data_IF_208402973943
#
_entry.id   IF_208402973943
#
_cell.length_a   1.000
_cell.length_b   1.000
_cell.length_c   1.000
_cell.angle_alpha   90.00
_cell.angle_beta   90.00
_cell.angle_gamma   90.00
#
_symmetry.space_group_name_H-M   'P 1'
#
loop_
_entity.id
_entity.type
_entity.pdbx_description
1 polymer ?
#
# COMPACT_ATOMS: atom_id res chain seq x y z
N UNK A 1 -9.64 -29.06 9.46
CA UNK A 1 -8.65 -29.23 7.81
C UNK A 1 -9.60 -28.47 7.25
N UNK A 2 -9.30 -27.54 6.88
CA UNK A 2 -10.19 -26.85 5.73
C UNK A 2 -9.75 -27.49 4.48
N UNK A 3 -10.94 -27.49 3.30
CA UNK A 3 -10.77 -28.06 1.93
C UNK A 3 -9.76 -27.17 1.48
N UNK A 4 -8.69 -27.43 1.16
CA UNK A 4 -7.38 -27.25 -0.24
C UNK A 4 -8.65 -26.31 -0.58
N UNK A 5 -8.31 -25.52 -1.09
CA UNK A 5 -9.40 -24.77 -2.41
C UNK A 5 -8.52 -25.27 -3.95
N UNK A 6 -9.28 -25.65 -4.84
CA UNK A 6 -8.96 -26.05 -6.13
C UNK A 6 -8.07 -25.05 -6.78
N UNK A 7 -6.78 -25.17 -7.75
CA UNK A 7 -6.14 -24.15 -8.17
C UNK A 7 -7.02 -24.42 -9.58
N UNK A 8 -7.76 -23.68 -10.36
CA UNK A 8 -8.03 -24.23 -11.97
C UNK A 8 -7.17 -23.88 -12.59
N UNK A 9 -6.87 -24.92 -13.56
CA UNK A 9 -5.86 -25.12 -14.74
C UNK A 9 -5.32 -23.89 -15.56
N UNK A 10 -6.75 -22.66 -15.46
CA UNK A 10 -6.39 -21.21 -16.31
C UNK A 10 -7.39 -20.43 -15.25
N UNK A 11 -6.52 -19.45 -15.64
CA UNK A 11 -6.98 -17.81 -15.09
C UNK A 11 -6.41 -17.01 -15.56
N UNK A 12 -7.52 -15.50 -15.83
CA UNK A 12 -7.14 -14.50 -16.75
C UNK A 12 -5.36 -13.94 -15.70
N UNK A 13 -5.43 -13.56 -14.36
CA UNK A 13 -4.30 -13.17 -13.65
C UNK A 13 -4.20 -14.16 -12.24
N UNK A 14 -2.84 -14.41 -12.18
CA UNK A 14 -2.64 -14.66 -10.85
C UNK A 14 -2.13 -14.16 -10.04
N UNK A 15 -2.19 -13.68 -8.77
CA UNK A 15 -1.25 -12.68 -7.99
C UNK A 15 -0.83 -13.67 -6.74
N UNK A 16 0.16 -13.51 -6.62
CA UNK A 16 1.19 -14.51 -6.20
C UNK A 16 1.62 -13.35 -4.54
N UNK A 17 0.89 -14.06 -3.35
CA UNK A 17 0.94 -13.69 -2.06
C UNK A 17 -0.04 -12.81 -1.84
N UNK A 18 -0.80 -12.97 -0.46
CA UNK A 18 -2.51 -12.60 0.20
C UNK A 18 -1.92 -11.45 1.18
N UNK A 19 -0.75 -10.78 1.20
CA UNK A 19 -0.68 -9.51 1.43
C UNK A 19 -1.12 -8.38 1.24
N UNK A 20 -1.51 -6.85 1.82
CA UNK A 20 -2.24 -5.88 1.48
C UNK A 20 -2.29 -5.70 0.02
N UNK A 21 -0.81 -5.81 -0.77
CA UNK A 21 -0.88 -5.12 -2.03
C UNK A 21 -1.71 -6.67 -2.69
N UNK A 22 -1.17 -7.78 -2.85
CA UNK A 22 -1.86 -8.64 -3.49
C UNK A 22 -3.40 -8.41 -3.42
N UNK A 23 -3.85 -8.67 -2.22
CA UNK A 23 -4.93 -8.66 -1.75
C UNK A 23 -5.85 -7.24 -2.06
N UNK A 24 -5.48 -6.08 -2.18
CA UNK A 24 -5.84 -4.92 -2.74
C UNK A 24 -5.86 -5.26 -4.70
N UNK A 25 -5.23 -5.74 -5.40
CA UNK A 25 -5.00 -6.33 -6.61
C UNK A 25 -6.26 -7.22 -7.28
N UNK A 26 -6.56 -8.36 -5.81
CA UNK A 26 -7.07 -8.94 -6.16
C UNK A 26 -9.09 -8.54 -5.92
N UNK A 27 -9.08 -7.83 -5.21
CA UNK A 27 -10.36 -6.49 -5.14
C UNK A 27 -10.42 -6.10 -6.26
N UNK A 28 -9.59 -5.28 -7.24
CA UNK A 28 -9.48 -4.45 -7.84
C UNK A 28 -10.09 -5.35 -9.42
N UNK A 29 -9.51 -6.14 -9.59
CA UNK A 29 -9.55 -7.44 -10.91
C UNK A 29 -10.83 -7.77 -10.76
N UNK A 30 -11.42 -8.56 -8.80
CA UNK A 30 -12.91 -8.80 -9.06
C UNK A 30 -14.02 -8.30 -9.42
N UNK A 31 -13.23 -6.83 -8.45
CA UNK A 31 -14.56 -5.83 -9.41
C UNK A 31 -14.97 -5.29 -10.41
N UNK A 32 -14.05 -5.87 -11.79
CA UNK A 32 -14.40 -5.42 -13.00
C UNK A 32 -14.29 -6.60 -14.06
N UNK A 33 -14.67 -8.07 -13.19
CA UNK A 33 -14.39 -9.39 -13.55
C UNK A 33 -14.01 -10.26 -14.40
N UNK A 34 -12.62 -9.97 -13.77
CA UNK A 34 -11.59 -10.12 -14.25
C UNK A 34 -11.49 -11.73 -13.19
N UNK A 35 -11.15 -12.88 -13.97
CA UNK A 35 -10.68 -14.16 -13.51
C UNK A 35 -9.23 -14.16 -12.92
N UNK A 36 -9.36 -13.67 -11.68
CA UNK A 36 -7.85 -13.53 -10.77
C UNK A 36 -7.90 -14.47 -9.57
N UNK A 37 -6.81 -15.16 -9.42
CA UNK A 37 -7.35 -16.04 -8.33
C UNK A 37 -5.54 -15.80 -7.36
N UNK A 38 -5.80 -15.41 -6.28
CA UNK A 38 -4.77 -14.85 -5.46
C UNK A 38 -4.79 -16.60 -4.75
N UNK A 39 -3.03 -16.27 -4.68
CA UNK A 39 -2.30 -17.37 -3.87
C UNK A 39 -1.49 -17.26 -2.72
N UNK A 40 -1.53 -17.63 -2.23
CA UNK A 40 -0.72 -17.76 -0.37
C UNK A 40 -0.33 -19.48 -0.07
N UNK A 41 1.08 -19.32 -0.16
CA UNK A 41 2.05 -20.34 0.74
C UNK A 41 1.68 -20.34 2.21
N UNK A 42 0.96 -19.92 2.81
CA UNK A 42 0.89 -19.95 4.31
C UNK A 42 -0.62 -20.75 4.11
N UNK A 43 -1.02 -21.47 5.23
CA UNK A 43 -2.13 -22.17 4.97
C UNK A 43 -3.40 -20.88 6.00
N UNK A 44 -2.78 -19.55 6.45
CA UNK A 44 -3.17 -18.48 6.81
C UNK A 44 -3.08 -17.36 6.26
N UNK A 45 -3.67 -16.13 6.16
CA UNK A 45 -3.27 -14.95 6.44
C UNK A 45 -2.10 -14.49 7.76
N UNK A 46 -0.89 -13.17 6.95
CA UNK A 46 -0.12 -13.30 8.06
C UNK A 46 -0.74 -12.56 9.44
N UNK A 47 0.01 -12.84 10.38
CA UNK A 47 -1.07 -13.02 11.40
C UNK A 47 -0.40 -11.36 12.43
N UNK A 48 0.76 -11.04 11.89
CA UNK A 48 1.16 -9.67 12.65
C UNK A 48 1.31 -8.62 12.11
N UNK A 49 1.38 -7.94 12.78
CA UNK A 49 1.53 -6.06 12.62
C UNK A 49 2.61 -5.26 12.36
N UNK A 50 3.65 -6.09 10.99
CA UNK A 50 4.58 -4.97 10.56
C UNK A 50 4.48 -3.77 10.09
N UNK A 51 3.40 -3.80 9.82
CA UNK A 51 2.29 -1.97 9.06
C UNK A 51 1.14 -1.92 10.53
N UNK A 52 0.69 -1.01 10.44
CA UNK A 52 -0.18 -0.32 11.15
C UNK A 52 -0.51 1.37 10.57
N UNK A 53 0.07 1.93 9.46
CA UNK A 53 -0.38 3.32 9.59
C UNK A 53 -1.45 3.04 8.07
N UNK A 54 -2.21 3.62 7.94
CA UNK A 54 -2.98 4.00 6.84
C UNK A 54 -2.77 5.65 6.65
N UNK A 55 -2.18 6.01 5.29
CA UNK A 55 -1.69 7.05 4.87
C UNK A 55 -3.35 7.62 4.42
N UNK A 56 -3.23 9.14 4.13
CA UNK A 56 -4.53 9.55 3.83
C UNK A 56 -4.79 9.47 1.97
N UNK A 57 -3.80 8.58 1.43
CA UNK A 57 -3.75 8.76 0.30
C UNK A 57 -4.35 7.66 -0.10
N UNK A 58 -3.82 6.26 0.87
CA UNK A 58 -4.23 5.04 1.03
C UNK A 58 -5.95 4.74 1.06
N UNK A 59 -6.55 5.89 2.27
CA UNK A 59 -7.70 5.89 2.38
C UNK A 59 -8.57 6.30 1.48
N UNK A 60 -8.10 7.51 0.62
CA UNK A 60 -8.67 7.54 -0.72
C UNK A 60 -8.99 5.96 -1.73
N UNK A 61 -8.10 5.14 -1.49
CA UNK A 61 -7.99 3.98 -2.28
C UNK A 61 -9.09 3.25 -1.87
N UNK A 62 -9.48 3.08 -0.24
CA UNK A 62 -9.85 2.45 0.70
C UNK A 62 -11.62 2.92 0.38
N UNK A 63 -11.74 3.99 0.24
CA UNK A 63 -13.08 4.39 0.05
C UNK A 63 -13.55 3.74 -1.14
N UNK A 64 -12.52 4.37 -2.50
CA UNK A 64 -13.11 3.75 -3.70
C UNK A 64 -13.53 1.85 -3.48
N UNK A 65 -12.26 1.41 -3.20
CA UNK A 65 -12.88 -0.18 -2.85
C UNK A 65 -13.97 -0.32 -2.10
N UNK A 66 -14.66 0.59 -1.45
CA UNK A 66 -15.41 -0.04 -0.69
C UNK A 66 -15.40 -0.70 0.98
N UNK A 67 -13.94 -0.72 1.54
CA UNK A 67 -13.45 -1.14 2.61
C UNK A 67 -13.13 0.13 3.94
N UNK A 68 -13.30 1.23 3.45
CA UNK A 68 -13.17 2.67 4.00
C UNK A 68 -13.68 2.69 5.67
N UNK A 69 -15.15 1.98 5.71
CA UNK A 69 -15.80 2.43 6.63
C UNK A 69 -15.60 0.76 7.79
N UNK A 70 -15.36 -0.29 7.24
CA UNK A 70 -14.89 -1.22 7.95
C UNK A 70 -13.24 -1.28 8.44
N UNK A 71 -12.32 -0.29 7.87
CA UNK A 71 -11.24 -0.27 8.26
C UNK A 71 -11.27 1.02 9.63
N UNK A 72 -11.68 2.28 9.33
CA UNK A 72 -12.55 3.05 10.17
C UNK A 72 -12.93 2.54 11.65
N UNK A 73 -13.67 1.61 11.52
CA UNK A 73 -14.63 0.89 12.74
C UNK A 73 -13.43 -0.05 13.21
N UNK A 74 -12.50 -0.78 12.75
CA UNK A 74 -11.80 -1.52 13.24
C UNK A 74 -10.00 -1.02 13.60
N UNK A 75 -9.92 0.29 13.93
CA UNK A 75 -8.92 1.58 13.94
C UNK A 75 -9.17 2.54 14.59
N UNK A 76 -8.09 3.25 14.67
CA UNK A 76 -8.32 4.38 15.47
C UNK A 76 -7.26 5.83 14.86
N UNK A 77 -7.12 6.78 15.40
CA UNK A 77 -6.20 7.74 15.43
C UNK A 77 -5.01 7.46 15.83
N UNK A 78 -3.79 7.88 15.65
CA UNK A 78 -2.67 7.44 16.16
C UNK A 78 -2.44 8.23 17.85
N UNK A 79 -2.09 7.66 18.52
CA UNK A 79 -2.22 8.28 19.72
C UNK A 79 -0.50 9.27 20.17
N UNK A 80 -0.94 10.37 21.45
CA UNK A 80 0.50 10.86 21.27
C UNK A 80 1.53 10.05 21.99
N UNK A 81 3.01 10.53 21.55
CA UNK A 81 3.62 9.91 22.21
C UNK A 81 4.17 10.57 23.33
N UNK A 82 4.34 9.44 24.79
CA UNK A 82 4.48 9.37 25.55
C UNK A 82 6.07 9.37 25.81
N UNK A 83 6.94 10.16 25.95
CA UNK A 83 8.14 10.18 26.47
C UNK A 83 8.37 9.46 27.94
N UNK A 84 9.36 8.42 28.33
CA UNK A 84 9.51 8.21 30.08
C UNK A 84 10.98 8.21 30.13
N UNK A 85 10.93 8.87 30.94
CA UNK A 85 12.83 8.58 31.96
C UNK A 85 12.45 8.86 33.11
N UNK A 86 13.38 7.90 33.93
CA UNK A 86 13.49 6.89 35.10
C UNK A 86 11.94 6.35 35.92
N UNK A 87 10.85 5.97 34.51
CA UNK A 87 10.36 5.54 35.52
C UNK A 87 8.90 6.51 35.36
N UNK A 88 8.71 8.07 34.87
CA UNK A 88 8.12 9.25 34.97
C UNK A 88 7.94 9.19 33.46
N UNK A 89 6.59 10.08 33.37
CA UNK A 89 6.67 11.16 32.40
C UNK A 89 6.99 11.93 32.04
N UNK A 90 8.05 12.37 31.19
CA UNK A 90 9.19 12.97 30.47
C UNK A 90 8.59 14.26 29.55
N UNK A 91 8.02 13.89 29.27
CA UNK A 91 7.40 15.02 27.45
C UNK A 91 6.11 14.09 26.81
N UNK A 92 5.88 14.80 25.61
CA UNK A 92 5.14 14.15 24.82
C UNK A 92 5.38 14.69 23.34
N UNK A 93 5.29 13.75 22.54
CA UNK A 93 5.75 13.93 21.03
C UNK A 93 4.79 13.59 20.02
N UNK A 94 4.13 14.15 19.14
CA UNK A 94 2.49 14.81 18.20
C UNK A 94 3.43 13.98 16.82
N UNK A 95 3.08 12.99 16.48
CA UNK A 95 3.47 12.66 15.17
C UNK A 95 2.72 12.98 14.10
N UNK A 96 1.72 13.59 14.04
CA UNK A 96 1.20 14.45 13.16
C UNK A 96 0.86 15.80 13.96
N UNK A 97 0.48 17.05 13.54
CA UNK A 97 -0.19 17.97 13.83
C UNK A 97 -1.28 18.65 12.98
N UNK A 98 -2.77 18.55 13.19
CA UNK A 98 -3.63 18.48 12.56
C UNK A 98 -3.65 20.01 12.02
N UNK A 99 -3.01 20.66 12.59
CA UNK A 99 -2.65 22.29 11.78
C UNK A 99 -1.96 22.70 11.01
N UNK A 100 -0.55 21.89 10.78
CA UNK A 100 0.30 21.93 9.89
C UNK A 100 0.08 20.98 8.60
N UNK A 101 -0.53 19.63 9.15
CA UNK A 101 -0.78 18.81 8.45
C UNK A 101 -2.13 19.12 7.48
N UNK A 102 -2.81 19.91 7.66
CA UNK A 102 -4.81 19.37 7.65
C UNK A 102 -5.48 18.25 7.03
N UNK A 103 -6.27 18.32 6.31
CA UNK A 103 -7.46 17.49 6.37
C UNK A 103 -7.19 16.16 6.26
N UNK A 104 -5.84 15.60 6.51
CA UNK A 104 -5.75 14.00 5.70
C UNK A 104 -4.87 13.64 7.08
N UNK A 105 -5.22 13.09 8.24
CA UNK A 105 -4.53 12.34 9.33
C UNK A 105 -4.54 10.80 8.91
N UNK A 106 -3.62 10.18 9.13
CA UNK A 106 -3.82 8.75 9.12
C UNK A 106 -4.27 7.90 10.03
N UNK A 107 -4.86 6.81 9.27
CA UNK A 107 -5.05 6.11 10.54
C UNK A 107 -4.51 4.87 11.22
N UNK A 108 -4.77 4.28 12.16
CA UNK A 108 -3.92 3.24 12.62
C UNK A 108 -5.04 1.56 12.86
N UNK A 109 -4.69 0.99 11.66
CA UNK A 109 -5.22 -0.30 11.90
C UNK A 109 -4.03 -1.36 11.49
N UNK A 110 -4.17 -2.85 12.62
CA UNK A 110 -3.40 -3.78 12.55
C UNK A 110 -2.87 -4.11 11.03
N UNK A 111 -2.04 -4.58 10.83
CA UNK A 111 -1.83 -4.94 9.65
C UNK A 111 -2.88 -6.34 9.44
N UNK A 112 -2.53 -7.25 10.40
CA UNK A 112 -3.49 -8.33 10.09
C UNK A 112 -4.87 -8.24 10.30
N UNK A 113 -5.18 -7.00 10.82
CA UNK A 113 -6.73 -6.80 10.15
C UNK A 113 -7.25 -6.27 9.26
N UNK A 114 -6.37 -5.23 8.97
CA UNK A 114 -6.71 -4.61 7.41
C UNK A 114 -6.36 -6.17 6.48
N UNK A 115 -5.83 -6.70 6.83
CA UNK A 115 -5.77 -8.27 5.37
C UNK A 115 -7.24 -8.38 5.79
N UNK A 116 -7.77 -8.82 6.69
CA UNK A 116 -8.81 -9.70 7.03
C UNK A 116 -10.01 -8.74 6.66
N UNK A 117 -10.26 -7.64 6.57
CA UNK A 117 -11.08 -6.62 5.85
C UNK A 117 -11.10 -7.04 4.65
N UNK A 118 -9.61 -6.60 3.47
CA UNK A 118 -9.79 -7.11 2.47
C UNK A 118 -9.78 -8.16 2.14
N UNK A 119 -9.36 -8.98 2.68
CA UNK A 119 -9.82 -10.03 2.08
C UNK A 119 -11.29 -10.87 1.91
N UNK A 120 -12.57 -10.34 3.25
CA UNK A 120 -13.39 -10.23 3.14
C UNK A 120 -14.11 -9.45 1.98
N UNK A 121 -13.44 -8.15 1.62
CA UNK A 121 -13.89 -7.65 0.77
C UNK A 121 -13.92 -8.38 -0.90
N UNK A 122 -12.43 -9.12 -1.06
CA UNK A 122 -12.62 -9.76 -2.03
C UNK A 122 -13.49 -11.17 -2.13
N UNK A 123 -13.73 -12.00 -0.94
CA UNK A 123 -15.01 -12.86 -1.18
C UNK A 123 -15.81 -12.11 -1.15
N UNK A 124 -16.77 -11.03 -0.97
CA UNK A 124 -17.89 -10.55 -1.05
C UNK A 124 -18.13 -10.06 -3.02
N UNK A 125 -16.90 -10.26 -3.74
CA UNK A 125 -16.79 -10.11 -5.03
C UNK A 125 -16.72 -11.39 -5.60
N UNK A 126 -16.67 -11.93 -4.93
CA UNK A 126 -16.55 -13.98 -5.53
C UNK A 126 -15.62 -14.04 -5.64
N UNK A 127 -14.36 -13.24 -5.39
CA UNK A 127 -12.52 -14.01 -5.39
C UNK A 127 -12.71 -14.42 -4.65
N UNK A 128 -11.36 -15.29 -4.25
CA UNK A 128 -10.66 -15.81 -4.02
C UNK A 128 -8.83 -16.14 -3.00
N UNK A 129 -8.96 -16.65 -2.22
CA UNK A 129 -7.14 -16.60 -1.97
C UNK A 129 -7.21 -18.26 -1.57
N UNK A 130 -6.47 -18.80 -2.38
CA UNK A 130 -5.99 -20.28 -2.27
C UNK A 130 -4.90 -20.35 -1.65
N UNK A 131 -4.98 -21.08 0.05
CA UNK A 131 -4.26 -20.91 0.70
C UNK A 131 -3.25 -22.35 0.69
N UNK A 132 -2.11 -22.45 1.06
CA UNK A 132 -1.29 -23.69 1.14
C UNK A 132 -0.31 -23.83 -0.54
N UNK A 133 -0.23 -22.44 -1.10
CA UNK A 133 0.27 -22.62 -2.32
C UNK A 133 1.67 -21.85 -2.94
N UNK A 134 2.96 -22.41 -2.25
CA UNK A 134 4.16 -22.36 -2.77
C UNK A 134 4.25 -22.21 -3.86
N UNK A 135 4.43 -20.91 -4.33
CA UNK A 135 4.89 -20.94 -6.15
C UNK A 135 6.41 -21.23 -6.26
N UNK A 136 7.16 -22.37 -6.48
CA UNK A 136 8.42 -22.91 -6.95
C UNK A 136 9.25 -22.15 -8.04
N UNK A 137 8.20 -22.17 -9.27
CA UNK A 137 8.64 -21.78 -10.56
C UNK A 137 7.92 -20.81 -11.58
N UNK A 138 8.32 -20.35 -12.42
CA UNK A 138 7.59 -19.99 -13.78
C UNK A 138 8.13 -20.26 -14.56
N UNK A 139 7.72 -20.00 -16.22
CA UNK A 139 7.76 -20.27 -17.11
C UNK A 139 7.22 -19.83 -18.11
N UNK A 140 7.27 -18.61 -18.69
CA UNK A 140 6.65 -17.56 -20.06
C UNK A 140 6.47 -17.54 -21.34
N UNK A 141 5.31 -17.65 -22.07
CA UNK A 141 5.69 -17.47 -23.73
C UNK A 141 4.87 -16.45 -23.83
N UNK A 142 4.45 -16.46 -25.32
CA UNK A 142 3.55 -15.16 -25.99
C UNK A 142 2.74 -15.18 -25.56
N UNK A 143 1.45 -16.18 -25.10
CA UNK A 143 0.14 -16.24 -24.64
C UNK A 143 -0.19 -15.89 -23.30
N UNK A 144 1.64 -16.69 -22.26
CA UNK A 144 0.98 -16.85 -20.72
C UNK A 144 1.94 -16.97 -20.29
N UNK A 145 1.87 -17.55 -19.08
CA UNK A 145 2.36 -17.84 -17.95
C UNK A 145 2.61 -19.33 -17.29
N UNK A 146 2.91 -20.39 -17.20
CA UNK A 146 2.98 -21.16 -16.52
C UNK A 146 3.79 -21.60 -15.27
N UNK A 147 2.66 -21.79 -13.97
CA UNK A 147 3.00 -21.80 -12.78
C UNK A 147 3.42 -22.67 -12.01
N UNK A 148 4.28 -23.25 -11.57
CA UNK A 148 4.20 -24.67 -10.74
C UNK A 148 4.25 -24.22 -9.05
N UNK A 149 3.51 -24.78 -8.52
CA UNK A 149 3.65 -25.02 -6.92
C UNK A 149 4.32 -25.91 -5.97
N UNK A 150 4.46 -25.98 -5.04
CA UNK A 150 5.36 -27.06 -4.26
C UNK A 150 5.01 -28.21 -4.24
N UNK A 151 3.42 -28.24 -4.32
CA UNK A 151 3.03 -29.85 -4.78
C UNK A 151 3.05 -30.35 -5.51
N UNK A 152 3.60 -30.04 -6.31
CA UNK A 152 3.57 -30.12 -7.84
C UNK A 152 2.33 -29.85 -9.02
N UNK A 153 1.75 -29.51 -8.41
CA UNK A 153 0.17 -28.72 -9.40
C UNK A 153 1.05 -27.72 -10.01
N UNK A 154 -0.24 -27.13 -11.07
CA UNK A 154 0.37 -25.82 -11.29
C UNK A 154 -0.69 -24.92 -12.38
N UNK A 155 -0.70 -23.81 -12.42
CA UNK A 155 -2.07 -23.11 -13.23
C UNK A 155 -1.26 -22.14 -14.43
N UNK A 156 -1.92 -22.53 -15.36
CA UNK A 156 -1.75 -21.24 -16.40
C UNK A 156 -2.29 -19.71 -16.24
N UNK A 157 -1.63 -18.89 -16.16
CA UNK A 157 -2.01 -17.38 -16.25
C UNK A 157 -1.68 -16.57 -17.57
N UNK A 158 -2.45 -15.44 -17.89
CA UNK A 158 -2.41 -14.81 -19.17
C UNK A 158 -1.37 -14.09 -18.43
N UNK A 159 -1.36 -13.49 -16.97
CA UNK A 159 -0.97 -12.65 -16.57
C UNK A 159 -0.29 -12.67 -15.06
N UNK A 160 0.85 -12.68 -14.68
CA UNK A 160 1.36 -13.17 -12.99
C UNK A 160 1.54 -11.71 -12.57
N UNK A 161 1.39 -11.74 -11.27
CA UNK A 161 2.06 -10.60 -10.61
C UNK A 161 2.21 -10.97 -8.99
N UNK A 162 3.27 -10.89 -9.25
CA UNK A 162 3.95 -10.69 -7.44
C UNK A 162 3.72 -9.73 -6.51
N UNK A 163 3.15 -10.33 -5.46
CA UNK A 163 3.30 -9.36 -4.18
C UNK A 163 3.36 -10.56 -2.89
N UNK A 164 4.82 -11.62 -3.15
CA UNK A 164 5.43 -12.50 -2.76
C UNK A 164 6.23 -11.73 -1.65
N UNK A 165 6.15 -10.22 -1.00
CA UNK A 165 6.94 -9.44 -0.64
C UNK A 165 8.79 -9.41 -0.80
N UNK A 166 9.20 -9.00 0.50
CA UNK A 166 10.95 -8.89 -0.21
C UNK A 166 11.39 -9.67 -0.43
N UNK A 167 11.83 -10.87 -0.10
CA UNK A 167 12.01 -12.15 -0.32
C UNK A 167 11.50 -12.95 -1.71
N UNK A 168 11.03 -12.16 -2.76
CA UNK A 168 10.32 -12.72 -3.66
C UNK A 168 11.14 -13.98 -4.72
N UNK A 169 9.98 -14.59 -4.33
CA UNK A 169 10.29 -16.24 -5.54
C UNK A 169 10.12 -16.15 -6.82
N UNK A 170 9.27 -14.95 -7.20
CA UNK A 170 9.16 -14.46 -8.55
C UNK A 170 9.84 -13.80 -9.25
N UNK A 171 10.17 -12.58 -8.42
CA UNK A 171 11.21 -11.42 -8.70
C UNK A 171 12.83 -12.37 -9.29
N UNK A 172 13.12 -13.37 -8.31
CA UNK A 172 14.25 -14.26 -8.60
C UNK A 172 14.25 -14.94 -9.92
N UNK A 173 13.38 -15.86 -9.61
CA UNK A 173 12.79 -16.34 -10.91
C UNK A 173 12.49 -16.14 -12.50
N UNK A 174 12.42 -14.42 -12.40
CA UNK A 174 12.91 -13.69 -13.14
C UNK A 174 14.67 -12.91 -13.69
N UNK A 175 14.90 -13.50 -12.54
CA UNK A 175 16.95 -13.03 -12.67
C UNK A 175 16.62 -11.41 -12.50
N UNK A 176 15.38 -10.65 -11.85
CA UNK A 176 15.11 -9.42 -11.31
C UNK A 176 16.31 -8.97 -10.21
N UNK A 177 17.02 -8.37 -10.42
CA UNK A 177 17.97 -7.60 -9.05
C UNK A 177 17.20 -6.89 -8.03
N UNK A 178 17.64 -6.45 -7.25
CA UNK A 178 17.27 -5.49 -6.41
C UNK A 178 17.88 -4.63 -5.66
N UNK A 179 18.34 -3.45 -6.11
CA UNK A 179 20.09 -2.32 -5.61
C UNK A 179 18.94 -1.67 -4.56
N UNK A 180 20.23 -1.50 -3.16
CA UNK A 180 19.20 -0.79 -1.80
C UNK A 180 20.59 -1.04 -1.21
N UNK A 181 20.54 -0.14 0.22
CA UNK A 181 21.46 -0.48 1.58
C UNK A 181 20.79 -0.97 2.54
N UNK A 182 21.27 -1.23 3.79
CA UNK A 182 20.71 -1.75 4.76
C UNK A 182 21.11 -0.45 5.02
N UNK A 183 19.80 0.46 5.37
CA UNK A 183 19.36 1.53 6.31
C UNK A 183 20.04 1.39 7.50
N UNK A 184 19.78 0.94 8.30
CA UNK A 184 20.27 0.27 9.85
C UNK A 184 20.82 -1.26 10.20
N UNK A 185 22.14 -1.04 10.40
CA UNK A 185 22.59 -2.75 10.68
C UNK A 185 22.34 -3.08 11.86
N UNK A 186 21.70 -2.55 12.95
CA UNK A 186 20.85 -3.08 14.29
C UNK A 186 19.65 -3.60 14.18
N UNK A 187 19.72 -4.98 14.31
CA UNK A 187 18.41 -5.46 14.95
C UNK A 187 16.95 -5.34 15.49
N UNK A 188 16.16 -4.96 15.01
CA UNK A 188 14.81 -4.51 15.40
C UNK A 188 13.50 -5.49 15.87
N UNK A 189 13.17 -5.76 17.14
CA UNK A 189 12.27 -6.19 17.43
C UNK A 189 11.41 -5.89 16.90
N UNK A 190 10.17 -6.76 16.57
CA UNK A 190 8.52 -6.25 16.31
C UNK A 190 7.74 -7.26 16.75
N UNK A 191 7.41 -6.95 18.01
CA UNK A 191 6.25 -8.07 18.43
C UNK A 191 4.67 -7.36 18.34
N UNK A 192 3.91 -8.57 18.60
CA UNK A 192 2.16 -7.82 18.75
C UNK A 192 2.01 -8.98 20.35
N UNK A 193 2.20 -8.02 21.49
CA UNK A 193 1.76 -8.36 22.45
C UNK A 193 1.28 -8.31 23.44
N UNK A 194 0.52 -8.60 24.22
CA UNK A 194 -0.60 -8.27 25.39
C UNK A 194 0.35 -7.97 26.75
N UNK A 195 0.17 -6.21 27.14
CA UNK A 195 0.86 -6.17 27.82
C UNK A 195 0.12 -5.08 29.29
N UNK A 196 -0.19 -5.22 30.20
CA UNK A 196 -0.49 -4.66 31.71
C UNK A 196 0.23 -3.42 32.27
N UNK A 197 -0.06 -2.31 32.73
CA UNK A 197 0.38 -1.40 33.65
C UNK A 197 0.26 -0.20 32.39
N UNK A 198 -0.02 -0.08 31.24
CA UNK A 198 0.04 0.80 30.59
C UNK A 198 -1.21 1.56 29.70
N UNK A 199 -1.24 2.88 29.91
CA UNK A 199 -2.95 3.37 29.35
C UNK A 199 -2.70 2.97 27.48
N UNK A 200 -3.81 3.10 27.25
CA UNK A 200 -3.97 3.00 25.87
C UNK A 200 -4.28 4.24 25.04
N UNK A 201 -3.93 5.40 25.71
CA UNK A 201 -4.02 6.41 24.87
C UNK A 201 -2.67 7.08 24.34
N UNK A 202 -1.74 6.33 25.20
CA UNK A 202 -0.28 7.18 24.73
C UNK A 202 0.46 5.84 23.81
N UNK A 203 1.47 6.58 23.22
CA UNK A 203 2.75 5.38 22.63
C UNK A 203 3.38 5.62 23.31
N UNK A 204 3.77 4.64 24.27
CA UNK A 204 5.04 4.61 25.12
C UNK A 204 6.23 4.82 24.38
N UNK A 205 7.20 5.61 24.61
CA UNK A 205 8.31 5.63 24.04
C UNK A 205 9.86 5.60 25.26
N UNK A 206 10.82 4.83 24.82
CA UNK A 206 11.42 4.53 26.20
C UNK A 206 12.75 5.02 25.68
N UNK A 207 13.27 5.96 25.77
CA UNK A 207 14.79 6.18 25.47
C UNK A 207 15.68 5.51 25.27
N UNK A 208 16.79 5.18 24.85
CA UNK A 208 17.89 4.26 24.61
C UNK A 208 18.92 4.91 26.20
N UNK A 209 18.86 3.94 26.82
CA UNK A 209 19.89 3.68 27.85
C UNK A 209 21.10 3.13 28.11
N UNK A 210 22.22 3.41 28.79
CA UNK A 210 23.36 3.25 28.99
C UNK A 210 23.84 1.91 27.42
N UNK A 211 23.90 2.69 26.56
CA UNK A 211 24.20 2.17 25.43
C UNK A 211 23.15 1.00 24.91
N UNK A 212 22.41 0.98 25.19
CA UNK A 212 21.46 -0.02 24.90
C UNK A 212 20.65 0.55 23.88
N UNK A 213 19.66 -0.01 22.48
CA UNK A 213 18.63 0.70 22.01
C UNK A 213 17.36 0.97 22.62
N UNK A 214 16.83 2.26 21.68
CA UNK A 214 15.52 1.59 22.13
C UNK A 214 14.12 1.11 22.23
N UNK A 215 13.30 1.61 23.00
CA UNK A 215 11.85 0.47 23.24
C UNK A 215 10.75 1.63 22.78
N UNK A 216 9.81 0.89 22.30
CA UNK A 216 8.32 2.12 22.07
C UNK A 216 7.68 0.77 22.18
N UNK A 217 6.28 1.17 22.76
CA UNK A 217 4.96 0.18 22.75
C UNK A 217 4.03 1.29 22.80
N UNK A 218 3.18 0.68 21.46
CA UNK A 218 2.42 1.44 20.91
C UNK A 218 0.77 0.71 21.09
N UNK A 219 -0.34 0.97 21.82
CA UNK A 219 -1.38 0.31 21.72
C UNK A 219 -1.91 0.37 20.18
N UNK A 220 -2.35 -1.31 19.86
CA UNK A 220 -2.99 -1.47 18.72
C UNK A 220 -4.41 -1.31 18.55
N UNK A 221 -5.20 0.05 17.46
CA UNK A 221 -6.32 0.44 17.97
C UNK A 221 -7.42 -0.70 17.34
N UNK A 222 -8.27 -1.14 18.01
CA UNK A 222 -9.55 -1.87 18.15
C UNK A 222 -9.01 -3.10 18.73
N UNK A 223 -7.47 -3.39 19.31
CA UNK A 223 -7.44 -4.57 19.94
C UNK A 223 -6.83 -4.32 21.48
N UNK A 224 -6.99 -5.47 22.13
CA UNK A 224 -5.95 -5.71 23.43
C UNK A 224 -4.66 -5.58 23.46
N UNK A 225 -3.81 -5.86 22.41
CA UNK A 225 -2.35 -5.69 22.02
C UNK A 225 -1.93 -3.94 21.75
N UNK A 226 -0.74 -4.75 21.82
CA UNK A 226 0.61 -3.60 22.06
C UNK A 226 1.36 -4.13 21.14
N UNK A 227 1.50 -3.09 19.71
CA UNK A 227 3.19 -3.53 18.68
C UNK A 227 4.44 -2.93 19.77
N UNK A 228 5.61 -3.96 19.97
CA UNK A 228 6.42 -3.44 20.73
C UNK A 228 7.81 -3.36 20.10
N UNK A 229 8.32 -2.11 19.76
CA UNK A 229 9.66 -2.39 18.55
C UNK A 229 10.45 -1.99 19.80
N UNK A 230 11.46 -3.27 19.47
CA UNK A 230 12.54 -2.60 20.61
C UNK A 230 14.12 -2.67 19.68
N UNK A 231 15.00 -1.64 19.23
CA UNK A 231 16.27 -1.70 18.80
C UNK A 231 17.70 -2.73 19.26
N UNK A 232 18.40 -3.41 18.90
CA UNK A 232 19.59 -4.35 19.85
C UNK A 232 20.68 -3.53 18.92
N UNK A 233 21.59 -3.65 19.65
CA UNK A 233 23.60 -3.32 18.71
C UNK A 233 23.33 -4.50 17.96
N UNK A 234 24.06 -4.03 16.90
CA UNK A 234 24.57 -5.08 15.70
C UNK A 234 24.77 -6.40 16.15
N UNK A 235 25.06 -7.11 15.45
CA UNK A 235 26.01 -8.55 16.10
C UNK A 235 24.87 -9.38 16.92
N UNK A 236 23.85 -8.81 17.61
CA UNK A 236 23.28 -9.11 18.39
C UNK A 236 21.92 -10.17 17.91
N UNK A 237 21.71 -11.52 18.20
CA UNK A 237 20.47 -12.57 18.20
C UNK A 237 19.35 -11.96 19.05
N UNK A 238 18.36 -12.00 18.63
CA UNK A 238 17.28 -11.27 18.98
C UNK A 238 16.48 -12.39 19.61
N UNK A 239 15.98 -12.42 20.61
CA UNK A 239 15.33 -13.44 21.24
C UNK A 239 13.58 -13.46 21.11
N UNK A 240 13.17 -13.96 20.05
CA UNK A 240 11.59 -13.71 19.50
C UNK A 240 10.77 -14.30 20.84
N UNK A 241 11.11 -15.17 21.72
CA UNK A 241 10.11 -15.74 22.66
C UNK A 241 9.01 -14.51 23.28
N UNK A 242 7.96 -15.27 24.37
CA UNK A 242 7.68 -14.54 25.22
C UNK A 242 8.35 -14.19 26.26
N UNK A 243 9.66 -14.96 26.51
CA UNK A 243 10.47 -14.92 27.68
C UNK A 243 11.73 -13.48 27.38
N UNK A 244 11.90 -13.43 25.68
CA UNK A 244 12.82 -12.49 24.88
C UNK A 244 11.90 -11.10 24.86
N UNK A 245 10.89 -11.17 24.37
CA UNK A 245 9.77 -9.63 25.02
C UNK A 245 9.91 -9.18 26.34
N UNK A 246 9.39 -10.07 27.25
CA UNK A 246 9.85 -9.68 28.59
C UNK A 246 10.55 -9.30 29.30
N UNK A 247 11.99 -9.85 28.85
CA UNK A 247 13.27 -9.29 29.65
C UNK A 247 13.71 -7.67 28.41
N UNK A 248 13.49 -7.81 27.18
CA UNK A 248 13.79 -6.53 27.09
C UNK A 248 12.79 -5.47 27.31
N UNK A 249 11.10 -5.90 27.70
CA UNK A 249 10.34 -4.95 28.36
C UNK A 249 10.93 -4.50 29.58
N UNK A 250 11.37 -5.30 30.54
CA UNK A 250 11.26 -5.17 31.72
C UNK A 250 12.85 -4.50 31.68
N UNK A 251 13.71 -4.47 31.27
CA UNK A 251 15.28 -3.88 31.35
C UNK A 251 14.77 -2.30 30.83
N UNK A 252 14.00 -2.28 30.05
CA UNK A 252 14.36 -0.96 29.22
C UNK A 252 12.88 0.29 29.64
N UNK A 253 11.85 -0.65 30.46
CA UNK A 253 10.63 0.35 31.12
C UNK A 253 10.53 -0.17 32.19
N UNK A 254 9.57 0.74 32.61
CA UNK A 254 9.38 0.63 34.55
C UNK A 254 8.41 -0.58 34.37
N UNK A 255 7.98 -1.54 33.73
CA UNK A 255 7.54 -2.66 33.61
C UNK A 255 8.09 -3.70 34.30
N UNK A 256 6.90 -5.04 34.83
CA UNK A 256 7.49 -5.96 35.17
C UNK A 256 7.89 -6.60 34.17
N UNK A 257 8.21 -8.18 34.21
CA UNK A 257 8.44 -9.48 32.93
C UNK A 257 6.89 -9.72 33.22
N UNK A 258 6.45 -10.41 34.19
CA UNK A 258 5.09 -10.51 34.11
C UNK A 258 3.81 -9.70 33.52
N UNK A 259 4.21 -8.18 33.38
CA UNK A 259 3.41 -7.52 32.64
C UNK A 259 2.98 -7.93 31.25
N UNK A 260 4.27 -8.72 30.65
CA UNK A 260 3.94 -9.05 29.36
C UNK A 260 3.23 -10.20 29.28
N UNK A 261 2.23 -10.79 29.03
CA UNK A 261 0.90 -11.74 29.48
C UNK A 261 1.37 -12.66 27.98
N UNK A 262 1.15 -12.37 27.05
CA UNK A 262 1.00 -13.02 25.50
C UNK A 262 1.71 -12.47 24.92
N UNK A 263 2.40 -13.18 22.94
CA UNK A 263 2.85 -12.97 22.50
C UNK A 263 2.11 -13.33 21.49
N UNK A 264 1.34 -13.11 20.19
CA UNK A 264 0.26 -12.95 19.20
C UNK A 264 1.83 -13.78 18.35
N UNK A 265 2.51 -13.04 18.10
CA UNK A 265 3.58 -12.48 16.66
C UNK A 265 4.82 -11.73 17.44
N UNK A 266 5.94 -12.31 16.66
CA UNK A 266 7.56 -11.65 16.82
C UNK A 266 8.08 -12.33 15.71
N UNK A 267 8.91 -10.81 15.60
CA UNK A 267 10.08 -11.08 14.28
C UNK A 267 11.15 -9.96 14.68
N UNK A 268 12.09 -10.21 13.82
CA UNK A 268 13.61 -9.55 14.16
C UNK A 268 13.33 -8.94 12.23
N UNK A 269 14.19 -8.10 12.21
CA UNK A 269 14.64 -7.55 10.73
C UNK A 269 15.55 -6.41 10.88
N UNK A 270 15.95 -5.92 10.20
CA UNK A 270 16.99 -4.89 9.57
C UNK A 270 16.33 -3.97 8.31
N UNK A 271 16.48 -2.94 9.07
CA UNK A 271 15.84 -1.61 8.00
C UNK A 271 16.47 -1.79 6.96
N UNK A 272 16.02 -1.50 5.51
CA UNK A 272 16.17 -1.89 4.61
C UNK A 272 15.82 -0.94 3.37
N UNK A 273 16.47 -0.47 2.68
CA UNK A 273 15.86 0.44 1.42
C UNK A 273 16.04 -0.18 0.32
N UNK A 274 15.81 -0.57 -0.86
CA UNK A 274 15.88 -1.45 -2.05
C UNK A 274 14.70 -1.26 -2.94
N UNK A 275 15.31 -1.38 -4.28
CA UNK A 275 14.44 -1.15 -5.43
C UNK A 275 14.89 -1.69 -6.25
N UNK A 276 13.51 -2.85 -6.74
CA UNK A 276 14.24 -3.82 -8.05
C UNK A 276 14.31 -2.89 -9.14
N UNK A 277 14.69 -3.29 -10.50
CA UNK A 277 15.58 -2.79 -11.42
C UNK A 277 14.81 -2.79 -12.32
N UNK A 278 13.83 -3.00 -12.22
CA UNK A 278 12.43 -3.12 -13.15
C UNK A 278 10.95 -3.76 -12.22
N UNK A 279 10.21 -3.33 -12.54
CA UNK A 279 8.50 -3.87 -12.08
C UNK A 279 7.82 -4.44 -12.70
N UNK A 280 8.36 -4.81 -14.10
CA UNK A 280 7.58 -6.24 -15.62
C UNK A 280 8.65 -6.57 -16.25
N UNK A 281 8.61 -8.07 -16.14
CA UNK A 281 9.35 -9.03 -17.64
C UNK A 281 8.56 -9.23 -17.82
N UNK A 282 7.92 -9.16 -19.06
CA UNK A 282 7.05 -9.56 -20.20
C UNK A 282 5.45 -9.30 -19.24
N UNK A 283 4.83 -10.81 -19.32
CA UNK A 283 3.56 -11.03 -18.83
C UNK A 283 3.62 -10.81 -17.21
N UNK A 284 4.95 -11.08 -16.45
CA UNK A 284 5.24 -10.82 -15.24
C UNK A 284 5.30 -9.47 -14.28
N UNK A 285 4.46 -9.20 -13.57
CA UNK A 285 4.56 -8.00 -12.71
C UNK A 285 4.97 -8.19 -11.56
N UNK A 286 5.68 -6.97 -10.62
CA UNK A 286 6.11 -7.37 -9.42
C UNK A 286 5.52 -5.76 -8.20
N UNK A 287 5.04 -6.03 -7.22
CA UNK A 287 4.18 -5.27 -6.79
C UNK A 287 4.48 -5.40 -4.82
N UNK A 288 4.82 -4.24 -4.41
CA UNK A 288 4.77 -4.05 -3.45
C UNK A 288 6.35 -4.38 -2.94
N UNK A 289 6.47 -5.31 -0.98
CA UNK A 289 7.82 -5.53 -0.99
C UNK A 289 8.64 -6.42 -2.41
N UNK A 290 7.92 -6.66 -3.29
CA UNK A 290 8.11 -8.09 -3.90
C UNK A 290 9.05 -6.87 -5.20
N UNK A 291 8.91 -5.48 -5.57
CA UNK A 291 9.08 -4.39 -6.14
C UNK A 291 9.93 -3.65 -5.77
N UNK A 292 9.65 -3.35 -4.31
CA UNK A 292 10.32 -2.45 -3.06
C UNK A 292 10.25 -2.75 -1.78
N UNK A 293 11.08 -2.50 -1.28
CA UNK A 293 11.45 -2.57 0.13
C UNK A 293 11.67 -1.13 1.33
N UNK A 294 10.92 -1.01 2.15
CA UNK A 294 10.90 0.13 2.68
C UNK A 294 11.69 -0.14 4.09
N UNK A 295 12.44 1.32 4.86
CA UNK A 295 12.38 1.42 6.19
C UNK A 295 11.09 1.30 6.78
N UNK A 296 10.50 1.05 8.16
CA UNK A 296 9.53 1.14 8.73
C UNK A 296 9.22 2.74 9.07
N UNK A 297 10.24 3.39 9.15
CA UNK A 297 10.50 5.13 9.53
C UNK A 297 9.18 5.50 8.47
N UNK A 298 8.15 6.28 8.62
CA UNK A 298 7.61 7.26 7.70
C UNK A 298 6.15 6.50 7.72
N UNK A 299 5.68 5.07 7.81
CA UNK A 299 4.76 4.01 7.75
C UNK A 299 4.55 4.35 5.83
N UNK A 300 5.55 4.32 5.26
CA UNK A 300 5.42 3.85 3.68
C UNK A 300 4.98 2.61 3.12
N UNK A 301 5.74 1.79 3.16
CA UNK A 301 6.06 0.48 3.09
C UNK A 301 4.67 -0.17 1.97
N UNK A 302 3.75 -0.50 3.34
CA UNK A 302 2.33 -0.70 3.09
C UNK A 302 1.75 -0.22 1.84
N UNK A 303 1.19 1.51 2.14
CA UNK A 303 1.20 2.45 1.54
C UNK A 303 1.24 2.54 0.22
N UNK A 304 2.44 2.48 -0.59
CA UNK A 304 3.22 2.34 -1.55
C UNK A 304 2.52 1.05 -1.94
N UNK A 305 2.79 0.09 -1.53
CA UNK A 305 2.08 -1.29 -2.17
C UNK A 305 0.72 -1.65 -2.58
N UNK A 306 -0.53 -0.84 -1.53
CA UNK A 306 -1.70 -0.97 -1.91
C UNK A 306 -1.69 0.10 -3.07
N UNK A 307 -1.16 1.27 -3.20
CA UNK A 307 -0.95 2.15 -4.39
C UNK A 307 -0.44 1.55 -5.88
N UNK A 308 0.52 0.89 -5.76
CA UNK A 308 0.90 -0.07 -6.38
C UNK A 308 -0.10 -0.69 -7.38
N UNK A 309 -0.72 -1.96 -6.60
CA UNK A 309 -1.71 -2.85 -6.96
C UNK A 309 -3.02 -2.06 -7.40
N UNK A 310 -3.05 -0.85 -6.75
CA UNK A 310 -4.59 -0.45 -7.43
C UNK A 310 -4.47 0.52 -8.97
N UNK A 311 -2.98 1.14 -9.14
CA UNK A 311 -2.62 1.76 -10.46
C UNK A 311 -2.47 0.58 -11.04
N UNK A 312 -2.07 -0.77 -11.26
CA UNK A 312 -1.79 -2.12 -12.11
C UNK A 312 -3.30 -2.11 -12.24
N UNK A 313 -3.78 -2.80 -11.69
CA UNK A 313 -5.16 -3.21 -11.23
C UNK A 313 -6.27 -3.00 -12.53
N UNK A 314 -6.90 -1.68 -12.92
CA UNK A 314 -7.14 -1.03 -14.11
C UNK A 314 -6.63 -1.27 -15.52
N UNK A 315 -5.62 -1.21 -15.20
CA UNK A 315 -4.37 -1.41 -16.35
C UNK A 315 -4.47 -2.86 -16.97
N UNK A 316 -4.88 -3.79 -16.02
CA UNK A 316 -4.86 -5.06 -16.24
C UNK A 316 -6.29 -5.43 -16.53
N UNK A 317 -7.23 -4.65 -15.95
CA UNK A 317 -8.65 -4.92 -16.70
C UNK A 317 -9.25 -4.48 -17.77
N UNK A 318 -8.69 -3.42 -18.43
CA UNK A 318 -8.92 -2.58 -19.27
C UNK A 318 -7.89 -3.79 -20.79
N UNK A 319 -6.71 -4.31 -20.71
CA UNK A 319 -5.98 -5.17 -21.48
C UNK A 319 -6.64 -5.94 -21.42
N UNK A 320 -7.54 -6.29 -20.41
CA UNK A 320 -8.07 -7.59 -20.37
C UNK A 320 -9.71 -8.30 -21.08
N UNK A 321 -10.40 -7.01 -21.05
CA UNK A 321 -11.45 -7.02 -21.36
C UNK A 321 -11.16 -6.25 -22.34
N UNK A 322 -9.86 -6.15 -23.20
CA UNK A 322 -10.06 -5.85 -24.86
C UNK A 322 -10.22 -4.56 -25.15
N UNK A 323 -10.47 -3.67 -24.34
CA UNK A 323 -10.71 -2.08 -24.51
C UNK A 323 -9.43 -1.14 -24.56
N UNK A 324 -7.83 -1.95 -24.17
CA UNK A 324 -6.84 -1.53 -24.54
C UNK A 324 -5.86 -2.13 -24.81
N UNK A 325 -4.91 -1.66 -25.76
CA UNK A 325 -3.78 -2.30 -26.03
C UNK A 325 -2.45 -2.82 -25.13
N UNK A 326 -1.99 -3.95 -25.19
CA UNK A 326 -1.11 -4.35 -24.18
C UNK A 326 -0.26 -3.17 -23.49
N UNK A 327 -0.05 -2.93 -24.51
CA UNK A 327 1.04 -1.44 -24.39
C UNK A 327 1.05 -0.59 -23.10
N UNK A 328 -0.50 -0.35 -22.63
CA UNK A 328 -0.92 0.72 -21.57
C UNK A 328 -0.03 -0.78 -20.04
N UNK A 329 0.14 -1.73 -20.03
CA UNK A 329 0.67 -1.87 -18.88
C UNK A 329 2.00 -1.72 -19.13
N UNK A 330 2.52 -0.91 -19.84
CA UNK A 330 3.97 -0.60 -19.73
C UNK A 330 4.02 0.51 -18.93
N UNK A 331 3.31 1.83 -18.91
CA UNK A 331 3.01 2.73 -18.08
C UNK A 331 2.91 2.20 -16.53
N UNK A 332 2.89 1.01 -15.97
CA UNK A 332 2.83 1.18 -14.55
C UNK A 332 4.24 0.87 -13.88
N UNK A 333 5.21 0.73 -15.29
CA UNK A 333 6.51 0.67 -14.31
C UNK A 333 7.12 2.03 -14.84
N UNK A 334 6.88 2.68 -15.57
CA UNK A 334 6.75 3.99 -15.58
C UNK A 334 6.27 5.28 -14.54
N UNK A 335 5.27 4.79 -14.26
CA UNK A 335 4.62 5.26 -12.85
C UNK A 335 5.37 5.34 -11.92
N UNK A 336 4.85 3.93 -11.58
CA UNK A 336 5.52 3.67 -9.80
C UNK A 336 6.03 3.12 -9.74
N UNK A 337 7.22 2.77 -10.22
CA UNK A 337 8.97 2.76 -10.08
C UNK A 337 9.67 4.07 -9.72
N UNK A 338 9.25 5.30 -10.41
CA UNK A 338 9.46 6.33 -9.89
C UNK A 338 9.40 6.81 -8.44
N UNK A 339 7.95 6.98 -8.77
CA UNK A 339 7.08 6.95 -7.13
C UNK A 339 8.21 5.98 -6.13
N UNK A 340 7.90 4.95 -5.66
CA UNK A 340 8.23 3.58 -5.22
C UNK A 340 9.96 4.27 -4.64
N UNK A 341 10.95 4.77 -5.74
CA UNK A 341 12.16 5.54 -5.68
C UNK A 341 11.77 7.20 -4.74
N UNK A 342 11.04 7.78 -5.28
CA UNK A 342 10.99 8.48 -4.12
C UNK A 342 10.48 8.40 -2.71
N UNK A 343 9.59 7.62 -2.42
CA UNK A 343 9.12 6.95 -1.37
C UNK A 343 9.97 6.16 -0.47
N UNK A 344 11.29 5.87 -0.84
CA UNK A 344 12.50 5.08 -0.59
C UNK A 344 13.32 6.40 -0.01
N UNK A 345 13.43 7.00 -1.01
CA UNK A 345 14.32 8.23 -0.09
C UNK A 345 13.83 8.70 1.12
N UNK A 346 12.46 9.14 1.34
CA UNK A 346 11.38 9.75 1.97
C UNK A 346 11.67 9.13 3.63
N UNK A 347 11.08 7.75 3.10
CA UNK A 347 11.54 6.87 4.28
C UNK A 347 12.81 6.35 5.05
N UNK A 348 13.55 6.55 4.49
CA UNK A 348 15.28 7.13 4.59
C UNK A 348 15.49 8.17 5.44
N UNK A 349 15.14 9.31 4.94
CA UNK A 349 15.34 10.36 5.33
C UNK A 349 14.44 10.64 6.62
N UNK A 350 13.36 10.05 6.79
CA UNK A 350 12.37 10.08 8.22
C UNK A 350 13.62 8.96 9.33
N UNK A 351 13.92 8.58 8.14
CA UNK A 351 14.62 7.00 9.90
C UNK A 351 16.04 7.90 10.44
N UNK A 352 16.79 8.70 9.06
CA UNK A 352 17.81 9.23 9.57
C UNK A 352 17.37 10.62 10.41
N UNK A 353 16.32 10.91 10.80
CA UNK A 353 16.05 12.37 11.29
C UNK A 353 16.10 13.90 10.61
N UNK A 354 16.05 13.30 9.13
CA UNK A 354 16.80 14.20 8.27
C UNK A 354 15.50 15.30 7.77
N UNK A 355 14.16 14.61 7.54
CA UNK A 355 12.71 14.55 7.31
C UNK A 355 11.61 14.06 8.33
N UNK A 356 11.00 15.37 8.82
CA UNK A 356 9.51 15.00 9.61
C UNK A 356 8.64 14.63 8.94
N UNK A 357 7.89 13.76 9.72
CA UNK A 357 6.48 12.87 9.10
C UNK A 357 6.18 14.35 9.10
N UNK A 358 4.56 13.97 8.00
CA UNK A 358 3.75 15.32 7.90
C UNK A 358 3.18 15.11 6.67
N UNK A 359 2.90 15.96 5.90
CA UNK A 359 2.33 16.60 4.59
C UNK A 359 3.04 14.97 3.41
N UNK A 360 3.95 15.55 3.64
CA UNK A 360 4.83 14.61 2.81
C UNK A 360 4.49 12.89 2.58
N UNK A 361 4.48 12.49 3.93
CA UNK A 361 3.94 11.42 4.25
C UNK A 361 2.49 11.20 4.04
N UNK A 362 1.83 11.26 4.24
CA UNK A 362 0.22 11.65 3.75
C UNK A 362 0.13 11.31 2.06
N UNK A 363 1.17 11.58 1.16
CA UNK A 363 1.12 10.56 0.00
C UNK A 363 -0.19 11.84 -1.16
N UNK A 364 -0.79 12.64 -0.80
CA UNK A 364 -1.93 13.36 -0.77
C UNK A 364 -1.14 14.28 -2.68
N UNK A 365 -0.08 14.62 -2.58
CA UNK A 365 0.95 14.82 -3.21
C UNK A 365 1.51 14.22 -4.70
N UNK A 366 1.13 12.86 -4.52
CA UNK A 366 1.96 12.04 -5.42
C UNK A 366 1.26 12.55 -7.08
N UNK A 367 1.52 12.55 -8.15
CA UNK A 367 1.21 12.53 -9.27
C UNK A 367 2.37 12.03 -10.34
N UNK A 368 1.34 11.42 -11.43
CA UNK A 368 2.36 11.32 -12.62
C UNK A 368 2.53 12.45 -13.99
N UNK A 369 3.24 13.93 -13.75
CA UNK A 369 2.51 14.48 -15.00
C UNK A 369 3.59 14.11 -15.81
N UNK A 370 4.85 13.23 -15.76
CA UNK A 370 5.71 12.78 -16.92
C UNK A 370 5.65 11.45 -17.42
N UNK A 371 3.62 10.85 -17.30
CA UNK A 371 3.68 9.82 -17.99
C UNK A 371 3.03 9.94 -19.16
N UNK A 372 3.30 8.71 -20.23
CA UNK A 372 2.24 8.83 -21.24
C UNK A 372 1.42 8.96 -21.74
N UNK A 373 0.46 8.29 -20.36
CA UNK A 373 -0.70 8.56 -19.82
C UNK A 373 -1.65 9.78 -19.62
N UNK A 374 -0.63 11.07 -19.49
CA UNK A 374 -1.04 12.32 -18.94
C UNK A 374 -1.49 12.92 -20.30
N UNK A 375 -1.97 13.66 -20.00
CA UNK A 375 -2.27 14.52 -21.60
C UNK A 375 -2.66 16.41 -21.09
N UNK A 376 -2.05 17.31 -20.88
CA UNK A 376 -2.46 18.62 -20.56
C UNK A 376 -2.65 19.25 -21.59
N UNK A 377 -3.95 19.70 -22.21
CA UNK A 377 -3.90 20.80 -23.51
C UNK A 377 -4.27 21.63 -22.97
N UNK A 378 -4.72 22.46 -21.98
CA UNK A 378 -4.57 24.12 -21.94
C UNK A 378 -3.14 24.87 -21.93
N UNK A 379 -3.53 25.69 -22.53
CA UNK A 379 -2.35 26.66 -22.79
C UNK A 379 -1.65 26.89 -21.42
N UNK A 380 -1.99 27.49 -20.50
CA UNK A 380 -0.86 27.86 -19.22
C UNK A 380 -2.44 27.63 -18.07
N UNK A 381 -2.36 26.48 -17.36
CA UNK A 381 -3.12 26.67 -16.40
C UNK A 381 -2.59 27.70 -15.34
N UNK A 382 -3.72 28.26 -14.14
CA UNK A 382 -3.57 28.88 -13.39
C UNK A 382 -2.97 28.34 -11.91
N UNK A 383 -2.00 29.06 -11.31
CA UNK A 383 -1.20 28.90 -10.64
C UNK A 383 -2.34 27.84 -9.34
N UNK A 384 -2.00 26.90 -8.79
CA UNK A 384 -3.39 26.20 -7.78
C UNK A 384 -3.99 25.49 -8.21
N UNK A 385 -4.78 25.69 -9.55
CA UNK A 385 -5.50 24.54 -10.06
C UNK A 385 -4.77 23.09 -10.30
N UNK A 386 -6.08 21.92 -10.70
CA UNK A 386 -5.53 20.53 -10.94
C UNK A 386 -5.08 20.61 -12.11
N UNK A 387 -3.82 19.64 -12.64
CA UNK A 387 -3.22 19.18 -13.72
C UNK A 387 -3.34 18.08 -13.97
N UNK A 388 -3.21 17.71 -15.44
CA UNK A 388 -3.11 16.10 -16.09
C UNK A 388 -2.13 15.79 -14.87
N UNK A 389 -1.92 14.30 -14.61
CA UNK A 389 -1.57 13.60 -13.50
C UNK A 389 -1.31 13.84 -12.50
N UNK A 390 -2.26 14.95 -11.99
CA UNK A 390 -2.46 15.15 -10.56
C UNK A 390 -3.51 14.32 -10.36
N UNK A 391 -3.16 13.45 -8.95
CA UNK A 391 -4.62 13.04 -8.01
C UNK A 391 -5.39 14.10 -8.14
N UNK A 392 -7.06 13.69 -8.15
CA UNK A 392 -7.88 14.48 -8.25
C UNK A 392 -8.31 15.19 -6.76
N UNK A 393 -8.34 15.76 -6.33
CA UNK A 393 -8.93 15.80 -4.55
C UNK A 393 -10.46 16.00 -4.32
N UNK A 394 -10.84 15.46 -3.57
CA UNK A 394 -12.39 15.26 -3.20
C UNK A 394 -13.06 17.00 -2.93
N UNK A 395 -13.93 17.25 -3.58
CA UNK A 395 -14.49 18.33 -4.12
C UNK A 395 -16.21 18.25 -3.79
N UNK A 396 -16.93 19.09 -3.59
CA UNK A 396 -18.62 19.38 -4.02
C UNK A 396 -18.32 19.77 -5.58
N UNK A 397 -19.03 19.21 -6.21
CA UNK A 397 -19.19 19.73 -7.58
C UNK A 397 -21.06 19.04 -7.60
N UNK A 398 -21.72 20.27 -8.37
CA UNK A 398 -22.96 20.24 -8.38
C UNK A 398 -23.77 19.47 -7.48
N UNK A 399 -23.48 19.62 -5.90
CA UNK A 399 -24.28 19.56 -4.34
C UNK A 399 -23.48 18.24 -4.17
N UNK A 400 -22.82 16.66 -5.13
CA UNK A 400 -22.42 15.69 -4.77
C UNK A 400 -20.99 15.49 -4.74
N UNK A 401 -20.50 14.62 -3.15
CA UNK A 401 -18.98 15.16 -2.99
C UNK A 401 -18.85 14.15 -4.69
N UNK A 402 -17.30 14.30 -4.94
CA UNK A 402 -17.02 13.92 -6.06
C UNK A 402 -16.04 12.79 -5.78
N UNK A 403 -15.34 11.96 -4.89
CA UNK A 403 -15.10 10.91 -4.69
C UNK A 403 -16.43 10.16 -4.71
N UNK A 404 -17.90 10.33 -4.15
CA UNK A 404 -18.82 9.30 -4.21
C UNK A 404 -19.16 9.06 -5.86
N UNK A 405 -18.87 9.84 -6.53
CA UNK A 405 -19.32 10.15 -8.24
C UNK A 405 -17.56 8.85 -8.61
N UNK A 406 -16.61 9.46 -8.44
CA UNK A 406 -15.79 8.61 -8.96
C UNK A 406 -15.28 7.03 -8.14
N UNK A 407 -16.33 6.67 -7.30
CA UNK A 407 -16.24 5.40 -6.65
C UNK A 407 -16.76 4.37 -7.56
N UNK A 408 -15.96 3.17 -7.92
CA UNK A 408 -15.73 2.19 -9.10
C UNK A 408 -14.78 1.98 -10.05
N UNK A 409 -15.10 1.17 -10.86
CA UNK A 409 -14.00 0.80 -12.04
C UNK A 409 -14.21 1.57 -13.08
N UNK A 410 -14.79 2.76 -13.12
CA UNK A 410 -15.59 3.64 -14.47
C UNK A 410 -14.05 4.69 -14.41
N UNK A 411 -14.13 5.23 -15.79
CA UNK A 411 -13.58 6.89 -15.97
C UNK A 411 -14.44 7.66 -15.54
N UNK A 412 -14.28 8.99 -15.22
CA UNK A 412 -15.10 10.02 -14.82
C UNK A 412 -14.66 11.30 -15.31
N UNK A 413 -15.63 11.45 -16.38
CA UNK A 413 -15.78 13.32 -17.20
C UNK A 413 -16.16 13.84 -16.27
N UNK A 414 -15.21 15.13 -15.76
CA UNK A 414 -15.80 16.07 -14.85
C UNK A 414 -15.56 17.16 -15.56
N UNK A 415 -16.91 18.01 -15.86
CA UNK A 415 -16.97 19.30 -16.09
C UNK A 415 -17.02 20.87 -14.97
N UNK A 416 -15.87 21.25 -14.45
CA UNK A 416 -16.25 22.31 -13.51
C UNK A 416 -15.90 23.67 -13.61
N UNK A 417 -16.47 24.24 -13.22
CA UNK A 417 -16.98 26.05 -13.50
C UNK A 417 -16.53 26.46 -11.94
N UNK A 418 -15.55 27.29 -11.96
CA UNK A 418 -15.31 27.76 -11.22
C UNK A 418 -14.93 27.26 -9.78
N UNK A 419 -14.73 26.14 -9.55
CA UNK A 419 -14.48 25.27 -8.60
C UNK A 419 -12.99 25.72 -7.92
N UNK A 420 -13.20 25.99 -6.64
CA UNK A 420 -12.04 26.05 -6.01
C UNK A 420 -10.69 24.75 -6.00
N UNK A 421 -11.12 23.49 -6.45
CA UNK A 421 -10.15 22.87 -6.38
C UNK A 421 -9.49 22.42 -7.46
N UNK A 422 -10.39 22.54 -8.61
CA UNK A 422 -10.33 22.24 -10.18
C UNK A 422 -10.15 23.70 -10.73
N UNK A 423 -10.74 24.73 -10.57
CA UNK A 423 -11.05 25.79 -11.31
C UNK A 423 -11.61 25.75 -12.66
N UNK A 424 -11.52 26.13 -13.81
CA UNK A 424 -12.37 25.83 -15.26
C UNK A 424 -12.17 25.31 -15.76
N UNK A 425 -12.99 24.04 -16.33
CA UNK A 425 -12.32 23.08 -17.20
C UNK A 425 -13.26 21.67 -17.61
N UNK A 426 -12.37 20.69 -18.32
CA UNK A 426 -13.45 19.48 -18.45
C UNK A 426 -11.82 18.62 -18.03
N UNK A 427 -11.78 17.68 -17.24
CA UNK A 427 -10.86 16.31 -16.46
C UNK A 427 -11.59 15.00 -16.76
N UNK A 428 -10.99 14.54 -17.43
CA UNK A 428 -11.17 12.90 -17.82
C UNK A 428 -9.91 12.26 -16.59
N UNK A 429 -10.93 11.63 -15.33
CA UNK A 429 -10.44 11.32 -14.43
C UNK A 429 -10.25 9.89 -14.36
N UNK A 430 -8.98 8.89 -13.77
CA UNK A 430 -9.18 7.60 -14.16
C UNK A 430 -9.47 6.73 -13.14
N UNK A 431 -9.74 5.58 -13.33
CA UNK A 431 -10.25 4.60 -12.67
C UNK A 431 -9.36 4.41 -11.26
N UNK A 432 -7.80 5.10 -11.22
CA UNK A 432 -7.19 5.13 -10.13
C UNK A 432 -7.39 6.40 -9.14
N UNK A 433 -8.26 7.09 -9.48
CA UNK A 433 -8.25 8.60 -9.10
C UNK A 433 -7.10 9.59 -9.92
N UNK A 434 -6.70 9.26 -10.77
CA UNK A 434 -5.61 10.65 -11.15
C UNK A 434 -6.26 11.61 -12.41
N UNK A 435 -5.89 12.46 -12.76
CA UNK A 435 -6.38 13.08 -14.15
C UNK A 435 -5.59 12.70 -15.05
N UNK A 436 -6.28 12.37 -16.12
CA UNK A 436 -5.74 11.14 -17.50
C UNK A 436 -5.23 12.33 -18.47
N UNK A 437 -6.37 13.18 -18.33
CA UNK A 437 -6.32 14.44 -19.41
C UNK A 437 -7.28 15.70 -19.46
N UNK A 438 -6.57 16.60 -19.20
CA UNK A 438 -7.28 17.92 -18.80
C UNK A 438 -7.55 18.96 -20.31
N UNK A 439 -8.54 19.87 -20.30
CA UNK A 439 -8.81 20.89 -20.78
C UNK A 439 -9.96 21.73 -21.17
N UNK A 440 -10.06 22.92 -21.72
CA UNK A 440 -10.39 23.68 -21.81
C UNK A 440 -11.76 23.47 -21.94
N UNK A 441 -12.60 22.49 -23.24
CA UNK A 441 -13.44 22.32 -23.85
C UNK A 441 -13.35 20.65 -23.64
N UNK A 442 -14.48 19.80 -24.15
CA UNK A 442 -14.21 18.77 -24.86
C UNK A 442 -13.93 18.21 -26.31
N UNK A 443 -14.37 19.19 -26.76
CA UNK A 443 -14.40 19.99 -28.00
C UNK A 443 -12.89 20.58 -28.65
N UNK A 444 -11.35 20.32 -27.44
CA UNK A 444 -10.76 21.18 -28.30
C UNK A 444 -10.29 20.94 -29.39
N UNK A 445 -9.62 22.22 -29.81
CA UNK A 445 -9.39 22.41 -31.86
C UNK A 445 -7.91 22.11 -32.21
N UNK A 446 -6.97 21.71 -30.91
CA UNK A 446 -5.50 22.29 -31.54
C UNK A 446 -4.55 20.87 -30.53
N UNK A 447 -5.40 20.27 -30.04
CA UNK A 447 -4.52 19.01 -29.38
C UNK A 447 -5.32 17.87 -29.31
N UNK A 448 -4.87 16.82 -28.73
CA UNK A 448 -5.87 15.56 -28.68
C UNK A 448 -7.07 15.40 -27.77
N UNK A 449 -8.16 15.27 -28.50
CA UNK A 449 -9.75 15.43 -28.27
C UNK A 449 -10.25 14.37 -26.62
N UNK A 450 -10.34 15.05 -26.00
CA UNK A 450 -10.86 13.82 -24.66
C UNK A 450 -11.11 12.46 -25.31
N UNK A 451 -12.21 12.45 -26.42
CA UNK A 451 -12.42 11.54 -27.41
C UNK A 451 -11.27 10.24 -28.09
N UNK A 452 -10.57 11.06 -28.38
CA UNK A 452 -9.60 10.30 -28.72
C UNK A 452 -8.47 9.93 -27.90
N UNK A 453 -8.15 10.57 -26.64
CA UNK A 453 -7.47 10.09 -25.47
C UNK A 453 -7.97 8.62 -24.89
N UNK A 454 -9.79 8.90 -24.98
CA UNK A 454 -10.33 7.66 -23.71
C UNK A 454 -10.24 6.66 -25.27
N UNK A 455 -10.73 6.69 -26.31
CA UNK A 455 -9.75 5.34 -27.24
C UNK A 455 -8.79 4.81 -26.94
N UNK A 456 -7.42 6.05 -26.56
CA UNK A 456 -6.00 5.97 -26.69
C UNK A 456 -5.68 4.81 -25.70
N UNK A 457 -6.85 5.20 -24.96
CA UNK A 457 -6.25 4.35 -23.33
C UNK A 457 -7.34 3.29 -22.81
N UNK A 458 -8.50 2.84 -23.46
CA UNK A 458 -9.11 2.06 -23.44
C UNK A 458 -10.25 2.47 -22.15
N UNK A 459 -10.95 3.87 -22.51
CA UNK A 459 -11.66 4.23 -21.41
C UNK A 459 -13.00 3.66 -21.90
N UNK A 460 -14.16 2.73 -21.90
CA UNK A 460 -15.18 2.67 -22.75
C UNK A 460 -16.36 2.67 -21.46
N UNK A 461 -16.27 2.87 -20.15
CA UNK A 461 -17.06 3.29 -19.10
C UNK A 461 -16.64 4.58 -18.96
N UNK A 462 -17.38 5.41 -19.10
CA UNK A 462 -17.20 7.05 -18.72
C UNK A 462 -18.83 7.50 -18.37
N UNK A 463 -18.55 7.94 -16.89
CA UNK A 463 -19.41 8.73 -16.55
C UNK A 463 -19.69 9.97 -16.31
N UNK A 464 -20.33 11.07 -16.82
CA UNK A 464 -20.40 12.14 -16.70
C UNK A 464 -20.93 12.82 -15.35
N UNK A 465 -20.24 14.22 -14.52
CA UNK A 465 -20.18 15.05 -13.58
C UNK A 465 -20.36 15.96 -14.04
N UNK A 466 -21.55 16.76 -13.76
CA UNK A 466 -21.56 18.09 -14.34
C UNK A 466 -20.63 18.75 -13.16
#
# INVERSE_FOLDING_TARGET
>A
MTARTDVPAHVDVLVVGAGPSGLTLGIDLARRGVDALVVERADTLFPGSRGKGIQPRTIDVFDDLGVLDAIRAAGGPYPVGMIWQDGRRAGEHRMFDPEEDGAGQPWMVPQWRTQQILRARLEELGGRVAFGREVTGLVQDEDGVDVRFADGTGTRAAYVVAADGGRSTVRRALGIGMTGETVDPNPTLVADARINGLDRDNWHIFPPRDGGGFLAICPLAGTEDFQVVAQFPEGTEVDLSLDGVRKVVAVRSHLAPEDVTDVRWSSDFRPRAALADRFRAGRVFLTGDAAHVHSPAGGQGLNTSVQDAYNLGWKLGAVLGAAAPAALLDTYEEERRPVAAAMLGLSTGVHRGEIRRGKATGQLGLGYPDSSLTRETRPAPAPGPVRAGDRAPDATVGGLRLFDALRGPHWTLLTAEDSDAYGTGVFLIRPDGYVGWAGDSAEGDSQESVTAYAARVGATDIRRVP
#
